data_IF_018048627633
#
_entry.id   IF_018048627633
#
_cell.length_a   1.000
_cell.length_b   1.000
_cell.length_c   1.000
_cell.angle_alpha   90.00
_cell.angle_beta   90.00
_cell.angle_gamma   90.00
#
_symmetry.space_group_name_H-M   'P 1'
#
loop_
_entity.id
_entity.type
_entity.pdbx_description
1 polymer ?
#
# COMPACT_ATOMS: atom_id res chain seq x y z
N UNK A 1 -32.12 -65.35 9.28
CA UNK A 1 -30.79 -65.04 8.99
C UNK A 1 -30.45 -64.12 7.07
N UNK A 2 -31.19 -63.21 6.83
CA UNK A 2 -31.31 -62.39 5.74
C UNK A 2 -30.00 -61.65 5.34
N UNK A 3 -29.12 -61.89 4.51
CA UNK A 3 -27.96 -61.45 3.50
C UNK A 3 -28.34 -60.09 3.17
N UNK A 4 -29.42 -59.87 2.82
CA UNK A 4 -30.35 -58.32 2.06
C UNK A 4 -30.29 -57.47 3.10
N UNK A 5 -30.10 -57.67 4.17
CA UNK A 5 -30.59 -56.36 5.30
C UNK A 5 -29.23 -55.94 5.64
N UNK A 6 -28.16 -56.53 5.55
CA UNK A 6 -26.38 -56.02 5.85
C UNK A 6 -26.15 -55.00 4.34
N UNK A 7 -26.34 -55.38 3.47
CA UNK A 7 -26.13 -54.39 1.84
C UNK A 7 -26.45 -53.26 1.85
N UNK A 8 -28.21 -53.03 2.12
CA UNK A 8 -28.49 -51.71 2.15
C UNK A 8 -28.28 -50.93 3.12
N UNK A 9 -28.05 -51.04 3.98
CA UNK A 9 -27.52 -50.15 5.07
C UNK A 9 -25.45 -50.01 4.68
N UNK A 10 -24.96 -50.59 4.06
CA UNK A 10 -23.51 -50.02 3.78
C UNK A 10 -23.78 -49.17 2.61
N UNK A 11 -24.79 -49.16 1.79
CA UNK A 11 -24.78 -48.15 0.76
C UNK A 11 -25.18 -46.84 1.16
N UNK A 12 -25.99 -46.61 2.58
CA UNK A 12 -26.12 -45.63 2.65
C UNK A 12 -25.37 -44.42 3.45
N UNK A 13 -24.06 -45.39 3.89
CA UNK A 13 -23.12 -44.39 4.21
C UNK A 13 -22.07 -44.20 3.46
N UNK A 14 -22.50 -44.39 2.05
CA UNK A 14 -21.46 -43.73 1.08
C UNK A 14 -22.15 -42.36 0.60
N UNK A 15 -23.50 -41.94 0.36
CA UNK A 15 -23.93 -40.95 -0.04
C UNK A 15 -23.75 -39.72 1.25
N UNK A 16 -22.92 -39.68 1.86
CA UNK A 16 -23.15 -37.76 3.19
C UNK A 16 -21.47 -37.52 3.14
N UNK A 17 -20.71 -37.88 2.07
CA UNK A 17 -19.33 -37.56 1.75
C UNK A 17 -19.76 -35.92 1.16
N UNK A 18 -20.21 -35.02 1.91
CA UNK A 18 -20.30 -33.78 1.46
C UNK A 18 -19.12 -33.09 1.48
N UNK A 19 -18.54 -33.21 0.07
CA UNK A 19 -17.52 -32.56 -0.77
C UNK A 19 -17.47 -30.88 0.29
N UNK A 20 -16.66 -31.31 1.06
CA UNK A 20 -16.20 -30.14 2.10
C UNK A 20 -14.71 -29.13 0.83
N UNK A 21 -15.62 -29.07 0.11
CA UNK A 21 -14.69 -28.17 -0.71
C UNK A 21 -13.89 -27.06 0.02
N UNK A 22 -12.53 -27.12 0.56
CA UNK A 22 -11.89 -25.98 1.20
C UNK A 22 -11.20 -25.28 0.59
N UNK A 23 -11.53 -23.84 0.42
CA UNK A 23 -11.65 -22.90 -0.63
C UNK A 23 -10.05 -22.77 -0.42
N UNK A 24 -9.04 -23.29 -1.58
CA UNK A 24 -7.84 -22.86 -1.12
C UNK A 24 -7.66 -21.41 -2.32
N UNK A 25 -8.27 -21.01 -3.10
CA UNK A 25 -7.83 -19.50 -3.90
C UNK A 25 -9.32 -19.02 -4.02
N UNK A 26 -9.46 -17.30 -3.81
CA UNK A 26 -10.13 -16.61 -4.49
C UNK A 26 -9.75 -15.56 -5.60
N UNK A 27 -9.86 -15.93 -6.57
CA UNK A 27 -9.39 -14.64 -7.50
C UNK A 27 -10.49 -14.06 -7.84
N UNK A 28 -10.16 -12.66 -8.23
CA UNK A 28 -11.25 -12.00 -9.01
C UNK A 28 -10.22 -10.90 -9.85
N UNK A 29 -10.77 -10.60 -10.98
CA UNK A 29 -10.69 -9.34 -11.92
C UNK A 29 -11.03 -9.23 -12.67
N UNK A 30 -10.51 -7.70 -12.94
CA UNK A 30 -11.40 -6.95 -13.84
C UNK A 30 -10.24 -6.26 -15.12
N UNK A 31 -10.80 -6.68 -16.38
CA UNK A 31 -10.09 -5.90 -17.55
C UNK A 31 -9.71 -4.30 -17.35
N UNK A 32 -10.42 -3.94 -17.24
CA UNK A 32 -9.93 -2.07 -17.15
C UNK A 32 -11.42 -1.54 -16.17
N UNK A 33 -10.92 -0.75 -15.30
CA UNK A 33 -11.80 -0.02 -14.07
C UNK A 33 -11.20 1.68 -14.45
N UNK A 34 -12.40 2.43 -14.12
CA UNK A 34 -12.57 3.84 -14.16
C UNK A 34 -12.57 4.27 -12.75
N UNK A 35 -12.15 5.54 -12.83
CA UNK A 35 -11.76 6.33 -11.23
C UNK A 35 -11.76 7.79 -11.36
N UNK A 36 -11.57 8.80 -11.00
CA UNK A 36 -11.85 9.95 -10.92
C UNK A 36 -10.43 10.26 -10.34
N UNK A 37 -9.63 8.96 -9.50
CA UNK A 37 -8.42 9.20 -9.44
C UNK A 37 -7.16 8.79 -10.31
N UNK A 38 -7.98 8.66 -11.50
CA UNK A 38 -7.06 7.46 -12.69
C UNK A 38 -7.78 6.15 -12.64
N UNK A 39 -7.22 5.37 -13.80
CA UNK A 39 -7.56 4.60 -14.87
C UNK A 39 -6.33 3.34 -14.29
N UNK A 40 -7.56 2.01 -14.09
CA UNK A 40 -6.73 0.47 -13.68
C UNK A 40 -7.17 -0.52 -14.66
N UNK A 41 -6.04 -1.25 -15.01
CA UNK A 41 -6.06 -1.86 -16.43
C UNK A 41 -5.55 -2.97 -16.17
N UNK A 42 -6.01 -4.78 -16.42
CA UNK A 42 -5.27 -5.68 -16.22
C UNK A 42 -5.21 -6.25 -14.70
N UNK A 43 -6.04 -6.30 -13.56
CA UNK A 43 -6.22 -6.24 -12.43
C UNK A 43 -6.86 -7.25 -12.17
N UNK A 44 -5.33 -7.88 -11.37
CA UNK A 44 -5.97 -9.45 -10.81
C UNK A 44 -5.59 -9.59 -9.24
N UNK A 45 -6.72 -9.67 -8.44
CA UNK A 45 -6.46 -9.69 -7.22
C UNK A 45 -6.95 -11.40 -6.56
N UNK A 46 -5.78 -11.72 -5.59
CA UNK A 46 -6.05 -13.48 -5.61
C UNK A 46 -5.68 -13.22 -4.34
N UNK A 47 -6.18 -14.07 -3.69
CA UNK A 47 -6.33 -14.38 -2.35
C UNK A 47 -5.91 -16.41 -1.76
N UNK A 48 -5.10 -16.89 -1.49
CA UNK A 48 -4.58 -18.13 -1.33
C UNK A 48 -4.26 -18.43 -0.15
N UNK A 49 -4.81 -19.30 0.22
CA UNK A 49 -5.35 -20.11 1.78
C UNK A 49 -4.40 -21.36 1.94
N UNK A 50 -4.00 -21.62 0.88
CA UNK A 50 -3.31 -23.29 0.74
C UNK A 50 -1.90 -23.08 1.54
N UNK A 51 -1.54 -22.17 2.18
CA UNK A 51 -0.39 -22.22 2.86
C UNK A 51 -0.57 -21.85 4.35
N UNK A 52 0.39 -22.24 5.44
CA UNK A 52 0.38 -21.87 6.58
C UNK A 52 0.17 -20.44 7.18
N UNK A 53 0.08 -19.38 6.16
CA UNK A 53 -0.32 -17.83 6.24
C UNK A 53 -1.21 -17.70 5.12
N UNK A 54 -1.85 -17.42 4.82
CA UNK A 54 -3.04 -17.07 3.96
C UNK A 54 -2.21 -15.52 3.30
N UNK A 55 -2.06 -15.34 1.81
CA UNK A 55 -2.04 -14.51 1.37
C UNK A 55 -2.57 -13.62 0.57
N UNK A 56 -1.94 -12.19 -0.21
CA UNK A 56 -3.09 -11.37 -1.23
C UNK A 56 -2.33 -10.95 -2.03
N UNK A 57 -1.99 -11.36 -3.80
CA UNK A 57 -1.55 -10.47 -4.61
C UNK A 57 -2.76 -9.98 -5.54
N UNK A 58 -2.08 -8.30 -5.46
CA UNK A 58 -2.80 -7.39 -6.16
C UNK A 58 -1.61 -7.42 -7.35
N UNK A 59 -2.07 -7.48 -8.75
CA UNK A 59 -1.54 -7.13 -9.81
C UNK A 59 -2.46 -5.92 -10.67
N UNK A 60 -1.87 -5.16 -11.49
CA UNK A 60 -2.57 -3.89 -12.32
C UNK A 60 -1.31 -3.25 -12.72
N UNK A 61 -2.06 -2.60 -13.90
CA UNK A 61 -1.40 -1.47 -14.79
C UNK A 61 -2.00 -0.56 -13.91
N UNK A 62 -1.74 1.23 -14.04
CA UNK A 62 -2.32 2.14 -13.09
C UNK A 62 -1.72 3.36 -14.27
N UNK A 63 -3.00 3.99 -13.99
CA UNK A 63 -2.42 5.38 -15.14
C UNK A 63 -3.23 6.74 -14.20
N UNK A 64 -2.39 7.45 -13.83
CA UNK A 64 -2.94 8.66 -12.92
C UNK A 64 -3.90 9.27 -13.85
N UNK A 65 -5.01 9.68 -12.84
CA UNK A 65 -5.71 10.77 -13.58
C UNK A 65 -4.78 12.13 -13.84
N UNK A 66 -5.44 12.79 -14.97
CA UNK A 66 -4.31 14.55 -15.79
C UNK A 66 -4.45 15.21 -14.15
N UNK A 67 -3.27 15.56 -13.71
CA UNK A 67 -3.39 16.92 -12.63
C UNK A 67 -4.22 18.22 -13.45
N UNK A 68 -3.80 18.60 -14.40
CA UNK A 68 -4.16 19.82 -15.33
C UNK A 68 -4.61 19.43 -16.77
N UNK A 69 -5.18 20.28 -17.12
CA UNK A 69 -5.97 20.04 -18.52
C UNK A 69 -4.70 20.01 -20.01
N UNK A 70 -3.17 20.40 -19.16
CA UNK A 70 -2.35 20.95 -20.42
C UNK A 70 -1.25 19.22 -19.85
N UNK A 71 -1.49 18.55 -18.90
CA UNK A 71 -0.44 17.60 -18.63
C UNK A 71 -1.03 16.15 -19.44
N UNK A 72 0.20 15.79 -20.32
CA UNK A 72 0.09 14.57 -21.10
C UNK A 72 0.06 13.41 -20.08
N UNK A 73 -0.89 12.40 -19.76
CA UNK A 73 -1.17 11.43 -18.88
C UNK A 73 0.38 10.66 -19.10
N UNK A 74 0.67 10.38 -18.00
CA UNK A 74 2.01 9.37 -18.15
C UNK A 74 1.92 8.14 -18.33
N UNK A 75 2.88 7.04 -18.93
CA UNK A 75 3.01 5.95 -19.45
C UNK A 75 1.83 5.00 -18.14
N UNK A 76 1.24 4.33 -18.87
CA UNK A 76 0.74 2.72 -17.80
C UNK A 76 2.44 2.74 -16.41
N UNK A 77 2.22 2.10 -15.57
CA UNK A 77 2.36 1.69 -14.50
C UNK A 77 2.24 0.84 -14.04
N UNK A 78 3.05 -0.24 -13.84
CA UNK A 78 2.99 -1.28 -13.15
C UNK A 78 2.92 -1.43 -11.69
N UNK A 79 1.55 -2.22 -11.18
CA UNK A 79 1.67 -1.98 -9.87
C UNK A 79 1.86 -3.55 -9.74
N UNK A 80 2.73 -4.11 -8.53
CA UNK A 80 2.48 -5.33 -8.04
C UNK A 80 2.42 -5.20 -6.00
N UNK A 81 1.86 -6.12 -5.53
CA UNK A 81 2.02 -6.28 -4.25
C UNK A 81 1.23 -8.05 -3.57
N UNK A 82 2.29 -7.82 -2.73
CA UNK A 82 2.42 -9.63 -2.15
C UNK A 82 2.23 -9.34 -0.60
N UNK A 83 1.19 -9.00 -0.39
CA UNK A 83 0.73 -9.30 1.08
C UNK A 83 0.16 -10.21 1.90
N UNK A 84 1.19 -11.08 3.22
CA UNK A 84 0.81 -11.83 3.94
C UNK A 84 -0.44 -11.63 5.03
N UNK A 85 -1.22 -12.22 5.22
CA UNK A 85 -2.78 -12.05 6.20
C UNK A 85 -2.89 -12.72 7.32
N UNK A 86 -3.52 -12.03 7.99
CA UNK A 86 -3.35 -12.41 9.51
C UNK A 86 -4.55 -13.06 9.73
N UNK A 87 -3.87 -14.39 10.65
CA UNK A 87 -4.67 -15.62 10.77
C UNK A 87 -6.34 -14.96 11.40
N UNK A 88 -6.68 -13.73 11.55
CA UNK A 88 -7.54 -13.45 12.14
C UNK A 88 -7.89 -11.71 11.83
N UNK A 89 -9.13 -11.52 10.79
CA UNK A 89 -9.72 -10.55 10.37
C UNK A 89 -9.80 -9.37 11.13
N UNK A 90 -10.05 -9.51 13.00
CA UNK A 90 -10.55 -8.80 13.22
C UNK A 90 -9.74 -7.27 14.13
N UNK A 91 -8.31 -7.77 13.79
CA UNK A 91 -7.52 -6.58 13.49
C UNK A 91 -6.72 -6.48 12.44
N UNK A 92 -7.22 -5.68 11.38
CA UNK A 92 -6.51 -5.89 10.03
C UNK A 92 -5.06 -5.30 9.99
N UNK A 93 -3.55 -6.23 10.17
CA UNK A 93 -2.39 -5.89 10.39
C UNK A 93 -2.27 -7.01 8.80
N UNK A 94 -1.71 -6.38 8.08
CA UNK A 94 -1.26 -6.61 6.72
C UNK A 94 0.38 -6.03 6.43
N UNK A 95 1.40 -7.10 5.91
CA UNK A 95 2.88 -6.75 6.00
C UNK A 95 2.83 -7.12 4.53
N UNK A 96 3.15 -6.19 3.84
CA UNK A 96 3.43 -6.53 2.16
C UNK A 96 5.04 -6.15 1.91
N UNK A 97 5.30 -7.67 1.82
CA UNK A 97 7.24 -7.57 1.63
C UNK A 97 7.93 -7.68 0.46
N UNK A 98 6.88 -7.67 -0.73
CA UNK A 98 7.38 -7.51 -2.11
C UNK A 98 6.16 -6.64 -3.26
N UNK A 99 6.33 -5.26 -2.42
CA UNK A 99 5.15 -4.12 -3.34
C UNK A 99 6.72 -3.29 -4.23
N UNK A 100 5.61 -3.18 -5.54
CA UNK A 100 6.68 -2.31 -6.82
C UNK A 100 6.13 -1.57 -7.49
N UNK A 101 6.00 -0.44 -7.78
CA UNK A 101 5.81 0.42 -8.28
C UNK A 101 6.74 0.38 -9.57
N UNK A 102 6.61 -0.13 -11.00
CA UNK A 102 7.75 -0.04 -12.08
C UNK A 102 6.72 0.71 -13.35
N UNK A 103 7.77 1.97 -14.11
CA UNK A 103 7.27 2.19 -15.29
C UNK A 103 8.26 2.79 -16.01
N UNK A 104 8.44 3.30 -17.25
CA UNK A 104 9.39 4.21 -17.99
C UNK A 104 9.80 4.86 -17.29
N UNK A 105 10.11 5.56 -15.82
CA UNK A 105 10.94 6.22 -15.50
C UNK A 105 10.82 6.27 -14.35
N UNK A 106 10.39 5.34 -13.64
CA UNK A 106 9.91 5.06 -11.96
C UNK A 106 9.89 3.73 -11.83
N UNK A 107 10.81 3.37 -10.50
CA UNK A 107 11.21 2.27 -10.17
C UNK A 107 10.73 2.17 -8.95
N UNK A 108 10.03 1.97 -8.20
CA UNK A 108 10.40 1.81 -6.62
C UNK A 108 9.99 0.42 -6.13
N UNK A 109 10.63 -0.47 -5.96
CA UNK A 109 10.45 -1.54 -4.84
C UNK A 109 10.26 -1.06 -3.18
N UNK A 110 9.38 -1.55 -2.57
CA UNK A 110 9.14 -1.34 -1.15
C UNK A 110 8.20 -2.32 -0.80
N UNK A 111 8.09 -2.18 0.58
CA UNK A 111 7.52 -3.04 1.73
C UNK A 111 6.40 -1.99 2.39
N UNK A 112 5.60 -2.77 2.80
CA UNK A 112 4.36 -1.56 3.42
C UNK A 112 4.10 -2.64 4.77
N UNK A 113 3.88 -1.64 5.57
CA UNK A 113 3.28 -2.53 7.26
C UNK A 113 2.26 -1.56 6.95
N UNK A 114 1.08 -2.51 7.68
CA UNK A 114 -0.39 -1.75 8.27
C UNK A 114 -0.04 -2.37 9.57
N UNK A 115 -0.19 -1.41 10.59
CA UNK A 115 -0.67 -2.28 12.20
C UNK A 115 -1.42 -1.73 12.51
N UNK A 116 -2.49 -1.17 11.52
CA UNK A 116 -3.60 -0.60 11.91
C UNK A 116 -4.72 0.01 11.10
N UNK A 117 -5.72 -0.50 10.36
CA UNK A 117 -6.46 0.25 9.67
C UNK A 117 -7.84 0.37 10.39
N UNK A 118 -8.32 -0.16 11.21
CA UNK A 118 -9.31 0.56 11.75
C UNK A 118 -9.67 0.48 13.16
N UNK A 119 -10.41 1.31 14.16
CA UNK A 119 -10.26 0.71 15.32
C UNK A 119 -11.57 1.07 15.82
N UNK A 120 -12.41 0.03 16.13
CA UNK A 120 -14.19 0.00 16.71
C UNK A 120 -14.77 0.54 15.38
N UNK A 121 -14.78 -0.28 14.16
CA UNK A 121 -15.16 0.20 12.78
C UNK A 121 -14.92 1.52 12.30
N UNK A 122 -14.53 2.28 12.91
CA UNK A 122 -14.04 4.00 12.04
C UNK A 122 -12.38 3.68 12.00
N UNK A 123 -11.95 4.37 10.63
CA UNK A 123 -10.76 4.29 9.88
C UNK A 123 -9.70 4.89 11.54
N UNK A 124 -8.77 4.24 11.26
CA UNK A 124 -7.58 4.33 12.39
C UNK A 124 -6.59 3.34 11.67
N UNK A 125 -5.78 4.12 10.85
CA UNK A 125 -4.73 3.82 10.11
C UNK A 125 -3.38 4.13 11.03
N UNK A 126 -2.54 3.37 10.87
CA UNK A 126 -1.02 3.22 11.17
C UNK A 126 -0.77 2.48 10.13
N UNK A 127 0.52 2.91 9.53
CA UNK A 127 1.31 2.31 8.49
C UNK A 127 3.00 2.73 8.11
N UNK A 128 3.41 1.95 8.29
CA UNK A 128 5.04 2.45 7.28
C UNK A 128 5.43 1.61 6.03
N UNK A 129 5.82 2.64 5.04
CA UNK A 129 6.32 2.35 3.78
C UNK A 129 7.86 2.30 3.98
N UNK A 130 8.59 1.24 3.43
CA UNK A 130 9.66 1.77 3.45
C UNK A 130 10.40 1.14 1.60
N UNK A 131 10.88 1.93 1.04
CA UNK A 131 11.32 2.23 -0.02
C UNK A 131 13.29 1.44 0.14
N UNK A 132 13.16 0.61 -0.90
CA UNK A 132 14.95 0.30 -1.03
C UNK A 132 14.99 0.35 -2.54
N UNK A 133 16.00 1.19 -2.76
CA UNK A 133 16.46 1.49 -3.75
C UNK A 133 15.84 2.06 -5.12
N UNK A 134 14.82 2.75 -4.68
CA UNK A 134 14.11 3.65 -5.66
C UNK A 134 14.66 4.53 -6.68
N UNK A 135 13.67 4.45 -7.42
CA UNK A 135 14.34 5.91 -8.66
C UNK A 135 12.83 6.22 -9.50
N UNK A 136 12.92 7.49 -9.44
CA UNK A 136 12.19 8.39 -10.81
C UNK A 136 12.58 9.33 -11.48
N UNK A 137 12.26 10.04 -12.27
CA UNK A 137 12.91 11.00 -13.36
C UNK A 137 11.65 11.32 -14.00
N UNK A 138 10.85 12.48 -14.19
CA UNK A 138 10.22 13.70 -15.01
C UNK A 138 10.83 13.57 -16.50
N UNK A 139 9.96 13.72 -17.83
CA UNK A 139 10.94 14.04 -19.09
C UNK A 139 11.85 14.39 -19.25
N UNK A 140 11.66 15.60 -18.54
CA UNK A 140 13.41 16.91 -18.45
C UNK A 140 14.33 16.20 -17.62
N UNK A 141 13.82 15.38 -16.82
CA UNK A 141 15.02 15.38 -15.76
C UNK A 141 15.01 16.78 -14.35
N UNK A 142 14.03 17.29 -14.31
CA UNK A 142 14.11 18.42 -13.51
C UNK A 142 13.61 18.22 -12.18
N UNK A 143 12.85 16.83 -12.14
CA UNK A 143 12.74 15.94 -10.81
C UNK A 143 13.20 14.57 -11.25
N UNK A 144 13.96 14.21 -10.31
CA UNK A 144 14.56 13.26 -10.56
C UNK A 144 14.82 12.29 -9.14
N UNK A 145 15.35 11.24 -9.20
CA UNK A 145 15.68 10.57 -8.06
C UNK A 145 16.40 9.29 -7.91
N UNK A 146 17.54 8.99 -7.76
CA UNK A 146 17.99 7.70 -7.32
C UNK A 146 18.49 7.23 -6.82
N UNK A 147 18.65 5.80 -6.70
CA UNK A 147 18.82 4.82 -5.53
C UNK A 147 18.15 5.09 -4.08
N UNK A 148 16.87 5.79 -4.14
CA UNK A 148 16.37 6.12 -3.08
C UNK A 148 16.08 5.47 -1.81
N UNK A 149 16.59 5.47 -0.67
CA UNK A 149 16.08 4.45 0.68
C UNK A 149 15.84 5.29 1.63
N UNK A 150 14.29 4.90 2.21
CA UNK A 150 13.75 5.43 3.43
C UNK A 150 12.45 4.86 3.88
N UNK A 151 12.45 5.42 5.16
CA UNK A 151 11.11 5.09 5.95
C UNK A 151 10.07 6.40 5.89
N UNK A 152 8.60 5.69 5.54
CA UNK A 152 7.82 6.79 5.70
C UNK A 152 6.78 6.43 6.79
N UNK A 153 6.29 6.42 7.86
CA UNK A 153 5.26 6.43 8.72
C UNK A 153 4.32 7.30 8.87
N UNK A 154 2.92 6.79 8.72
CA UNK A 154 1.95 7.73 8.14
C UNK A 154 0.79 6.80 9.37
N UNK A 155 0.15 7.92 10.49
CA UNK A 155 -0.84 7.64 11.10
C UNK A 155 -1.75 8.50 10.96
N UNK A 156 -3.29 8.29 10.78
CA UNK A 156 -4.35 8.86 10.27
C UNK A 156 -5.46 8.23 11.14
N UNK A 157 -6.26 9.16 11.81
CA UNK A 157 -7.36 8.31 12.58
C UNK A 157 -8.39 9.33 12.38
N UNK A 158 -9.37 9.23 12.51
CA UNK A 158 -11.03 10.17 12.14
C UNK A 158 -11.31 10.33 13.64
N UNK A 159 -11.37 12.14 13.94
CA UNK A 159 -11.91 12.41 15.34
C UNK A 159 -13.19 13.07 14.93
N UNK A 160 -13.34 13.70 16.03
CA UNK A 160 -14.57 14.64 15.96
C UNK A 160 -13.96 16.33 15.58
N UNK A 161 -12.88 16.67 15.41
CA UNK A 161 -12.31 18.08 14.70
C UNK A 161 -11.75 17.39 13.60
N UNK A 162 -11.91 16.62 12.61
CA UNK A 162 -11.20 15.97 11.41
C UNK A 162 -10.44 14.45 11.61
N UNK A 163 -9.73 14.90 10.88
CA UNK A 163 -8.45 13.65 10.43
C UNK A 163 -7.32 13.99 11.28
N UNK A 164 -6.96 13.56 12.26
CA UNK A 164 -5.80 13.84 12.85
C UNK A 164 -4.48 13.00 12.26
N UNK A 165 -3.59 13.28 11.74
CA UNK A 165 -2.94 13.04 11.32
C UNK A 165 -1.33 13.06 11.85
N UNK A 166 -0.89 12.53 11.68
CA UNK A 166 0.68 12.10 12.06
C UNK A 166 1.99 11.50 10.91
N UNK A 167 2.78 12.27 10.28
CA UNK A 167 3.74 11.35 9.53
C UNK A 167 4.92 11.91 9.94
N UNK A 168 6.35 10.64 9.55
CA UNK A 168 7.39 10.74 9.75
C UNK A 168 7.61 10.08 8.18
N UNK A 169 8.96 10.73 7.88
CA UNK A 169 10.30 10.68 6.38
C UNK A 169 11.28 10.29 7.25
N UNK A 170 12.12 9.13 7.36
CA UNK A 170 13.77 9.04 7.49
C UNK A 170 13.85 9.01 6.13
N UNK A 171 15.02 9.42 5.38
CA UNK A 171 15.34 9.37 4.03
C UNK A 171 16.83 9.00 4.37
N UNK A 172 17.04 7.73 4.03
CA UNK A 172 18.57 7.25 4.96
C UNK A 172 19.49 7.00 3.55
N UNK A 173 19.36 7.05 2.41
CA UNK A 173 20.49 7.05 1.27
C UNK A 173 19.48 7.29 -0.05
N UNK A 174 20.13 7.76 -1.10
CA UNK A 174 20.19 8.34 -2.24
C UNK A 174 20.52 9.28 -2.81
N UNK A 175 19.64 9.57 -3.97
CA UNK A 175 19.82 11.07 -4.24
C UNK A 175 18.82 11.86 -4.70
N UNK A 176 18.22 13.07 -4.57
CA UNK A 176 17.42 13.81 -5.73
C UNK A 176 17.85 15.04 -5.95
N UNK A 177 17.51 15.03 -7.28
CA UNK A 177 17.48 16.77 -8.31
C UNK A 177 16.17 17.34 -7.85
N UNK A 178 15.95 18.37 -7.33
CA UNK A 178 14.58 18.74 -7.47
C UNK A 178 14.80 20.38 -8.02
N UNK A 179 14.78 20.52 -9.22
CA UNK A 179 15.02 22.32 -9.94
C UNK A 179 14.38 23.07 -8.85
N UNK A 180 15.09 23.92 -8.37
CA UNK A 180 16.65 24.44 -8.25
C UNK A 180 18.08 23.52 -7.59
N UNK A 181 17.34 22.38 -6.62
CA UNK A 181 18.06 22.11 -5.53
C UNK A 181 18.51 20.08 -6.10
N UNK A 182 19.79 20.35 -5.30
CA UNK A 182 20.17 19.35 -5.40
C UNK A 182 20.53 18.61 -4.01
N UNK A 183 20.14 17.21 -3.56
CA UNK A 183 20.58 16.27 -2.43
C UNK A 183 21.17 15.62 -2.48
N UNK A 184 22.71 15.29 -2.32
CA UNK A 184 23.33 14.28 -2.96
C UNK A 184 23.22 12.91 -1.89
N UNK A 185 22.86 12.72 -0.68
CA UNK A 185 22.77 12.12 0.17
C UNK A 185 21.49 11.73 0.98
N UNK A 186 21.78 10.94 1.83
CA UNK A 186 20.68 10.66 3.22
C UNK A 186 20.77 11.27 4.36
N UNK A 187 20.34 11.17 5.33
CA UNK A 187 20.59 11.75 6.77
C UNK A 187 19.45 12.55 6.86
N UNK A 188 18.65 13.02 6.16
CA UNK A 188 17.17 13.86 5.91
C UNK A 188 16.31 13.67 6.82
N UNK A 189 15.54 14.30 8.19
CA UNK A 189 14.53 13.57 8.70
C UNK A 189 13.34 14.70 8.86
N UNK A 190 12.16 14.47 8.37
CA UNK A 190 10.87 15.35 8.45
C UNK A 190 10.01 14.26 9.34
N UNK A 191 9.68 15.49 10.65
CA UNK A 191 7.86 14.94 11.17
C UNK A 191 7.38 15.58 11.51
N UNK A 192 6.02 15.76 11.25
CA UNK A 192 5.30 16.81 11.06
C UNK A 192 3.43 15.95 11.23
N UNK A 193 2.86 16.75 12.10
CA UNK A 193 1.48 16.37 12.48
C UNK A 193 0.18 17.42 12.52
N UNK A 194 -0.79 17.31 12.72
CA UNK A 194 -2.02 18.15 12.52
C UNK A 194 -3.75 17.41 12.04
N UNK A 195 -4.29 18.23 11.59
CA UNK A 195 -5.48 17.79 11.19
C UNK A 195 -5.90 18.31 9.66
N UNK A 196 -6.64 17.11 9.24
CA UNK A 196 -7.38 17.48 8.02
C UNK A 196 -8.69 17.52 8.01
N UNK A 197 -9.04 18.61 7.78
CA UNK A 197 -10.66 18.67 7.52
C UNK A 197 -11.10 19.89 7.04
N UNK A 198 -12.46 19.72 5.70
CA UNK A 198 -12.71 20.27 4.83
C UNK A 198 -11.98 20.90 3.37
N UNK A 199 -11.71 19.69 3.26
CA UNK A 199 -10.20 19.62 2.73
C UNK A 199 -9.07 20.52 2.87
N UNK A 200 -9.10 20.86 3.87
CA UNK A 200 -7.81 22.18 4.04
C UNK A 200 -6.90 21.01 5.55
N UNK A 201 -5.75 21.17 4.97
CA UNK A 201 -3.89 20.49 5.82
C UNK A 201 -4.03 21.38 6.45
N UNK A 202 -3.89 21.56 7.79
CA UNK A 202 -3.71 22.25 9.00
C UNK A 202 -2.37 21.27 8.95
N UNK A 203 -1.30 21.78 9.60
CA UNK A 203 0.08 22.04 10.22
C UNK A 203 0.30 22.07 11.65
N UNK A 204 0.23 21.36 12.54
CA UNK A 204 0.26 21.82 14.00
C UNK A 204 1.84 22.23 14.26
N UNK A 205 2.43 21.32 14.00
CA UNK A 205 4.00 21.20 14.26
C UNK A 205 4.53 20.27 13.18
N UNK A 206 5.98 20.95 12.43
CA UNK A 206 6.75 20.10 11.74
C UNK A 206 8.24 20.75 12.09
N UNK A 207 9.24 19.92 11.95
CA UNK A 207 10.36 19.47 12.08
C UNK A 207 11.09 18.82 11.31
N UNK A 208 12.02 19.49 10.53
CA UNK A 208 12.35 19.35 9.15
C UNK A 208 13.95 19.44 9.61
N UNK A 209 15.13 18.17 9.90
CA UNK A 209 16.39 18.06 9.95
C UNK A 209 17.31 17.74 8.83
N UNK A 210 18.08 18.61 7.73
CA UNK A 210 18.44 18.02 6.35
C UNK A 210 20.17 18.29 6.60
N UNK A 211 20.57 17.08 6.50
CA UNK A 211 21.95 16.59 6.81
C UNK A 211 22.50 18.16 6.30
N UNK A 212 23.63 17.84 7.07
CA UNK A 212 24.70 18.96 6.47
C UNK A 212 24.35 20.22 6.21
N UNK A 213 22.79 20.42 6.24
CA UNK A 213 22.67 22.11 6.03
C UNK A 213 21.77 22.63 7.65
N UNK A 214 20.80 22.39 8.37
CA UNK A 214 20.22 22.68 9.66
C UNK A 214 18.98 21.89 10.03
N UNK A 215 18.43 22.93 10.43
CA UNK A 215 17.03 22.29 11.24
C UNK A 215 15.99 23.30 11.54
N UNK A 216 14.68 22.78 11.17
CA UNK A 216 13.63 24.09 11.24
C UNK A 216 12.35 23.09 11.87
N UNK A 217 11.65 24.52 12.29
CA UNK A 217 10.89 24.23 13.15
C UNK A 217 9.67 25.11 12.84
N UNK A 218 8.54 24.51 12.51
CA UNK A 218 7.36 25.26 12.22
C UNK A 218 6.41 24.77 13.02
N UNK A 219 5.28 25.88 13.88
CA UNK A 219 4.05 25.68 14.38
C UNK A 219 3.11 26.68 13.78
N UNK A 220 2.44 25.86 13.34
CA UNK A 220 0.87 26.36 12.56
C UNK A 220 -0.44 26.19 13.79
N UNK A 221 -1.24 27.28 13.42
CA UNK A 221 -2.56 27.67 13.83
C UNK A 221 -3.68 27.18 12.82
#
# INVERSE_FOLDING_TARGET
>A
MNALSRLVSFLCLGCYSVFAQAVSEISISAAHVEHAMGDAKNIALKVSFNQPKPTVTLHAALKPAKADAQSKPEDWVQFDLTCDLPKSLNTVEARCINGRLKGKRVDLPFNLEINRLFTHHLLDLNAVFNLKNGSFSDEAGLHAAEKLNGTLSIALKQEAQGWQWQTSLDWQAGEVFWQPFYIESGGHNVAANGILKDDLLHVNHAHLKINRVGELDLDGV
#
